data_IF_399732271393
#
_entry.id   IF_399732271393
#
_cell.length_a   1.000
_cell.length_b   1.000
_cell.length_c   1.000
_cell.angle_alpha   90.00
_cell.angle_beta   90.00
_cell.angle_gamma   90.00
#
_symmetry.space_group_name_H-M   'P 1'
#
loop_
_entity.id
_entity.type
_entity.pdbx_description
1 polymer ?
#
# COMPACT_ATOMS: atom_id res chain seq x y z
N UNK A 1 39.55 8.88 3.76
CA UNK A 1 38.97 7.76 3.42
C UNK A 1 38.95 6.35 3.97
N UNK A 2 39.54 6.01 5.46
CA UNK A 2 39.49 5.30 6.38
C UNK A 2 38.52 5.91 7.47
N UNK A 3 38.16 6.68 7.58
CA UNK A 3 37.58 7.55 8.53
C UNK A 3 35.83 6.76 8.89
N UNK A 4 35.44 5.73 7.86
CA UNK A 4 34.54 5.25 7.94
C UNK A 4 34.22 3.65 8.42
N UNK A 5 35.14 3.37 8.57
CA UNK A 5 35.41 2.56 9.23
C UNK A 5 35.78 2.14 10.77
N UNK A 6 35.92 2.91 10.87
CA UNK A 6 35.34 2.86 12.68
C UNK A 6 34.16 2.59 13.46
N UNK A 7 34.33 1.49 14.22
CA UNK A 7 33.08 1.09 15.16
C UNK A 7 32.51 2.29 15.45
N UNK A 8 32.88 3.70 15.67
CA UNK A 8 32.42 4.95 16.58
C UNK A 8 31.86 5.55 15.38
N UNK A 9 32.14 5.59 14.18
CA UNK A 9 31.23 5.90 13.07
C UNK A 9 30.11 5.47 12.65
N UNK A 10 29.97 4.31 13.05
CA UNK A 10 28.98 3.32 12.50
C UNK A 10 27.81 3.35 13.75
N UNK A 11 28.30 3.33 15.37
CA UNK A 11 27.67 3.80 16.40
C UNK A 11 27.08 5.36 15.95
N UNK A 12 27.88 6.34 15.43
CA UNK A 12 27.14 7.67 15.87
C UNK A 12 26.34 8.12 14.72
N UNK A 13 26.18 7.37 13.10
CA UNK A 13 25.37 7.14 12.25
C UNK A 13 24.08 6.35 12.92
N UNK A 14 23.41 5.39 13.44
CA UNK A 14 22.94 4.40 13.93
C UNK A 14 22.23 5.37 14.80
N UNK A 15 22.89 6.56 15.64
CA UNK A 15 22.26 7.13 17.03
C UNK A 15 21.41 8.10 16.62
N UNK A 16 22.33 8.99 15.10
CA UNK A 16 21.78 10.20 14.09
C UNK A 16 20.45 9.30 13.70
N UNK A 17 20.60 8.33 12.95
CA UNK A 17 18.91 7.61 12.32
C UNK A 17 17.93 7.37 13.73
N UNK A 18 18.11 6.84 14.72
CA UNK A 18 17.35 6.48 15.65
C UNK A 18 16.59 8.12 16.33
N UNK A 19 17.34 8.72 16.01
CA UNK A 19 16.69 10.62 16.32
C UNK A 19 15.90 11.40 15.46
N UNK A 20 15.87 10.69 13.88
CA UNK A 20 15.42 11.09 13.13
C UNK A 20 14.13 10.12 12.81
N UNK A 21 14.22 8.97 13.26
CA UNK A 21 13.04 7.88 13.35
C UNK A 21 12.23 8.58 14.54
N UNK A 22 12.66 8.94 15.34
CA UNK A 22 11.89 9.81 16.45
C UNK A 22 10.68 10.73 16.24
N UNK A 23 11.16 11.70 15.35
CA UNK A 23 10.64 12.54 14.63
C UNK A 23 9.50 11.77 13.69
N UNK A 24 9.57 10.46 13.46
CA UNK A 24 8.41 10.00 12.64
C UNK A 24 7.44 9.94 13.51
N UNK A 25 6.47 10.78 12.95
CA UNK A 25 5.05 10.19 13.82
C UNK A 25 4.20 9.13 12.93
N UNK A 26 4.10 8.30 14.39
CA UNK A 26 3.75 6.91 14.12
C UNK A 26 2.26 6.79 14.17
N UNK A 27 1.37 7.03 13.18
CA UNK A 27 -0.16 6.83 13.05
C UNK A 27 -0.81 6.37 14.27
N UNK A 28 -1.59 6.43 14.90
CA UNK A 28 -2.40 5.99 15.82
C UNK A 28 -3.04 4.83 14.93
N UNK A 29 -3.46 3.41 15.91
CA UNK A 29 -3.80 2.52 15.35
C UNK A 29 -5.29 2.56 15.12
N UNK A 30 -6.22 3.13 15.37
CA UNK A 30 -7.35 4.01 15.16
C UNK A 30 -7.01 4.37 13.81
N UNK A 31 -6.43 5.07 13.19
CA UNK A 31 -6.09 5.87 12.01
C UNK A 31 -5.75 4.93 10.96
N UNK A 32 -5.27 3.60 11.41
CA UNK A 32 -4.44 2.84 10.68
C UNK A 32 -5.21 2.10 9.64
N UNK A 33 -6.95 1.78 10.72
CA UNK A 33 -7.77 0.83 11.09
C UNK A 33 -8.80 1.64 10.08
N UNK A 34 -9.12 3.17 10.05
CA UNK A 34 -10.12 3.59 9.21
C UNK A 34 -9.56 3.55 7.89
N UNK A 35 -7.93 3.97 7.59
CA UNK A 35 -7.55 3.78 6.36
C UNK A 35 -7.64 2.53 5.42
N UNK A 36 -6.99 1.53 6.07
CA UNK A 36 -7.47 -0.07 5.62
C UNK A 36 -8.74 -0.35 5.06
N UNK A 37 -10.18 -0.02 5.60
CA UNK A 37 -11.30 0.00 5.66
C UNK A 37 -11.70 0.54 4.57
N UNK A 38 -11.59 2.03 4.48
CA UNK A 38 -11.32 2.64 3.47
C UNK A 38 -11.20 2.19 1.95
N UNK A 39 -9.51 1.78 1.89
CA UNK A 39 -9.24 1.38 0.79
C UNK A 39 -10.11 -0.16 0.75
N UNK A 40 -10.27 -1.12 1.61
CA UNK A 40 -11.13 -2.14 1.52
C UNK A 40 -12.58 -1.98 0.45
N UNK A 41 -13.23 -1.30 0.86
CA UNK A 41 -14.55 -0.82 0.65
C UNK A 41 -13.88 -0.06 -0.93
N UNK A 42 -13.39 0.82 -1.01
CA UNK A 42 -13.44 0.70 -2.26
C UNK A 42 -12.60 -0.26 -3.58
N UNK A 43 -11.76 -1.01 -2.80
CA UNK A 43 -11.13 -2.02 -3.82
C UNK A 43 -12.51 -3.17 -4.22
N UNK A 44 -13.39 -3.13 -2.75
CA UNK A 44 -14.42 -4.12 -3.23
C UNK A 44 -15.60 -3.49 -4.09
N UNK A 45 -15.58 -2.30 -4.36
CA UNK A 45 -16.65 -1.73 -5.04
C UNK A 45 -16.00 -1.46 -6.36
N UNK A 46 -14.77 -1.27 -6.93
CA UNK A 46 -14.01 -1.30 -8.35
C UNK A 46 -14.03 -3.18 -8.60
N UNK A 47 -14.07 -4.00 -7.91
CA UNK A 47 -14.12 -5.40 -8.28
C UNK A 47 -15.53 -5.50 -8.71
N UNK A 48 -16.41 -5.79 -7.92
CA UNK A 48 -17.81 -5.97 -8.39
C UNK A 48 -18.12 -5.09 -9.77
N UNK A 49 -17.85 -3.48 -9.96
CA UNK A 49 -18.01 -2.88 -11.38
C UNK A 49 -17.29 -3.76 -12.24
N UNK A 50 -16.01 -4.05 -12.38
CA UNK A 50 -15.27 -4.58 -13.64
C UNK A 50 -15.69 -5.76 -13.59
N UNK A 51 -16.28 -6.91 -12.60
CA UNK A 51 -16.46 -8.19 -12.25
C UNK A 51 -17.98 -7.92 -13.51
N UNK A 52 -18.80 -6.97 -13.02
CA UNK A 52 -19.98 -6.93 -13.65
C UNK A 52 -20.40 -6.60 -14.98
N UNK A 53 -18.90 -5.82 -15.68
CA UNK A 53 -18.91 -5.39 -16.86
C UNK A 53 -18.14 -6.90 -17.51
N UNK A 54 -17.30 -7.39 -17.29
CA UNK A 54 -16.97 -8.68 -17.97
C UNK A 54 -18.34 -9.51 -18.02
N UNK A 55 -19.06 -9.66 -16.62
CA UNK A 55 -20.07 -10.52 -17.01
C UNK A 55 -20.85 -10.12 -17.87
N UNK A 56 -21.44 -8.85 -18.36
CA UNK A 56 -22.31 -8.25 -18.85
C UNK A 56 -21.46 -8.13 -20.62
N UNK A 57 -20.23 -7.81 -20.61
CA UNK A 57 -19.59 -8.32 -21.71
C UNK A 57 -19.39 -9.89 -22.52
N UNK A 58 -19.59 -10.48 -21.68
CA UNK A 58 -19.03 -12.13 -21.99
C UNK A 58 -21.28 -12.61 -22.34
N UNK A 59 -21.78 -11.96 -21.94
CA UNK A 59 -23.01 -12.35 -22.50
C UNK A 59 -23.77 -11.64 -23.75
N UNK A 60 -23.17 -10.73 -23.74
CA UNK A 60 -23.51 -9.74 -24.67
C UNK A 60 -22.89 -10.43 -26.21
N UNK A 61 -21.09 -10.56 -25.79
CA UNK A 61 -20.58 -11.21 -27.07
C UNK A 61 -21.44 -12.73 -27.48
N UNK A 62 -21.36 -13.41 -26.09
CA UNK A 62 -22.26 -14.57 -26.17
C UNK A 62 -23.66 -14.49 -27.27
N UNK A 63 -24.35 -13.55 -27.10
CA UNK A 63 -25.64 -13.29 -28.16
C UNK A 63 -24.97 -12.61 -29.45
N UNK A 64 -24.13 -12.20 -29.71
CA UNK A 64 -23.61 -11.56 -31.15
C UNK A 64 -22.95 -12.62 -31.83
N UNK A 65 -22.09 -13.62 -31.03
CA UNK A 65 -21.42 -14.55 -31.91
C UNK A 65 -22.80 -16.00 -31.80
N UNK A 66 -23.37 -15.95 -31.20
CA UNK A 66 -24.22 -17.42 -31.13
C UNK A 66 -25.52 -17.62 -32.35
N UNK A 67 -25.49 -16.26 -32.90
CA UNK A 67 -26.22 -15.97 -33.72
C UNK A 67 -25.52 -15.92 -35.38
#
# INVERSE_FOLDING_TARGET
MLQFLSVKGVIQFLKEVKLELTKVTWPKKQQIIKLTLIVFIISAVVGVYVGALDYAFTKLLEFLIAR
#
